data_IF_349588677026
#
_entry.id   IF_349588677026
#
_cell.length_a   1.000
_cell.length_b   1.000
_cell.length_c   1.000
_cell.angle_alpha   90.00
_cell.angle_beta   90.00
_cell.angle_gamma   90.00
#
_symmetry.space_group_name_H-M   'P 1'
#
loop_
_entity.id
_entity.type
_entity.pdbx_description
1 polymer ?
#
# COMPACT_ATOMS: atom_id res chain seq x y z
N UNK A 1 -14.84 -3.73 8.36
CA UNK A 1 -15.31 -3.91 7.03
C UNK A 1 -14.76 -5.73 6.48
N UNK A 2 -15.01 -6.86 6.66
CA UNK A 2 -14.81 -7.96 6.75
C UNK A 2 -14.74 -8.78 5.41
N UNK A 3 -14.41 -10.11 4.92
CA UNK A 3 -14.62 -10.40 3.55
C UNK A 3 -15.95 -10.74 2.78
N UNK A 4 -16.59 -10.79 3.96
CA UNK A 4 -18.12 -11.52 3.88
C UNK A 4 -19.09 -10.18 3.36
N UNK A 5 -18.84 -9.03 4.04
CA UNK A 5 -18.98 -7.90 3.49
C UNK A 5 -18.87 -7.14 2.50
N UNK A 6 -17.89 -7.48 1.82
CA UNK A 6 -16.95 -6.97 0.38
C UNK A 6 -17.22 -7.97 -0.78
N UNK A 7 -17.57 -9.16 -0.47
CA UNK A 7 -18.25 -9.90 -1.47
C UNK A 7 -19.49 -10.49 -1.43
N UNK A 8 -20.42 -10.30 -0.86
CA UNK A 8 -21.81 -10.80 -0.53
C UNK A 8 -22.23 -11.89 -0.12
N UNK A 9 -20.78 -12.65 0.02
CA UNK A 9 -21.10 -14.29 0.65
C UNK A 9 -21.35 -14.31 2.41
N UNK A 10 -21.86 -15.19 2.81
CA UNK A 10 -22.41 -15.51 3.85
C UNK A 10 -20.84 -15.22 4.91
N UNK A 11 -21.04 -15.15 6.10
CA UNK A 11 -20.03 -15.90 6.73
C UNK A 11 -19.37 -17.32 7.13
N UNK A 12 -21.36 -17.53 7.24
CA UNK A 12 -20.94 -19.62 7.25
C UNK A 12 -20.45 -20.50 6.07
N UNK A 13 -21.13 -19.61 4.73
CA UNK A 13 -20.36 -20.30 3.80
C UNK A 13 -18.87 -20.05 3.44
N UNK A 14 -18.46 -18.77 4.00
CA UNK A 14 -16.73 -18.48 3.83
C UNK A 14 -16.50 -19.84 4.96
N UNK A 15 -16.25 -19.89 6.13
CA UNK A 15 -16.21 -20.58 7.09
C UNK A 15 -16.57 -22.50 6.65
N UNK A 16 -17.19 -22.66 5.29
CA UNK A 16 -17.36 -24.21 5.52
C UNK A 16 -16.88 -24.61 4.37
N UNK A 17 -16.04 -23.31 3.50
CA UNK A 17 -15.21 -23.55 2.28
C UNK A 17 -13.94 -23.68 3.33
N UNK A 18 -13.54 -23.09 4.13
CA UNK A 18 -12.29 -22.91 4.99
C UNK A 18 -12.37 -24.37 6.13
N UNK A 19 -12.68 -24.72 6.38
CA UNK A 19 -13.37 -26.06 6.83
C UNK A 19 -13.44 -26.86 6.14
N UNK A 20 -13.11 -26.98 4.35
CA UNK A 20 -12.70 -28.17 3.13
C UNK A 20 -14.20 -28.74 3.80
N UNK A 21 -15.13 -28.20 3.86
CA UNK A 21 -16.54 -29.05 4.49
C UNK A 21 -17.35 -29.32 3.32
N UNK A 22 -17.60 -28.07 2.25
CA UNK A 22 -17.96 -28.02 0.98
C UNK A 22 -17.59 -27.77 -0.73
N UNK A 23 -17.17 -28.07 -1.46
CA UNK A 23 -16.88 -27.41 -2.52
C UNK A 23 -17.60 -26.35 -2.61
N UNK A 24 -17.11 -25.06 -2.84
CA UNK A 24 -18.00 -24.18 -3.30
C UNK A 24 -18.38 -24.21 -4.91
N UNK A 25 -19.38 -23.15 -5.01
CA UNK A 25 -19.93 -23.09 -6.45
C UNK A 25 -19.28 -22.54 -7.23
N UNK A 26 -18.56 -22.87 -8.32
CA UNK A 26 -17.82 -21.86 -9.21
C UNK A 26 -18.36 -20.02 -9.32
N UNK A 27 -19.79 -19.93 -9.09
CA UNK A 27 -20.34 -18.20 -9.08
C UNK A 27 -19.64 -17.71 -7.26
N UNK A 28 -19.12 -18.18 -6.25
CA UNK A 28 -19.06 -18.29 -5.02
C UNK A 28 -17.39 -17.94 -5.25
N UNK A 29 -16.95 -18.85 -5.84
CA UNK A 29 -15.39 -18.44 -5.72
C UNK A 29 -15.29 -17.41 -7.16
N UNK A 30 -16.14 -16.93 -7.65
CA UNK A 30 -15.63 -15.90 -8.22
C UNK A 30 -16.22 -14.49 -7.99
N UNK A 31 -17.00 -14.47 -6.62
CA UNK A 31 -17.42 -13.55 -5.97
C UNK A 31 -16.24 -12.96 -4.58
N UNK A 32 -15.94 -14.26 -3.96
CA UNK A 32 -14.50 -14.50 -3.33
C UNK A 32 -13.44 -13.42 -4.06
N UNK A 33 -12.85 -14.02 -5.08
CA UNK A 33 -11.89 -13.73 -5.73
C UNK A 33 -11.97 -11.90 -6.06
N UNK A 34 -13.22 -12.11 -6.73
CA UNK A 34 -13.40 -10.20 -7.31
C UNK A 34 -13.32 -8.88 -5.84
N UNK A 35 -13.66 -9.92 -4.38
CA UNK A 35 -13.58 -9.27 -3.13
C UNK A 35 -12.38 -8.75 -2.65
N UNK A 36 -10.92 -9.96 -3.28
CA UNK A 36 -10.00 -9.73 -2.75
C UNK A 36 -9.10 -9.01 -3.85
N UNK A 37 -9.96 -9.17 -5.06
CA UNK A 37 -9.04 -8.21 -6.28
C UNK A 37 -9.14 -6.96 -5.88
N UNK A 38 -10.58 -6.36 -5.94
CA UNK A 38 -10.64 -5.10 -5.25
C UNK A 38 -10.30 -4.44 -3.88
N UNK A 39 -9.89 -5.63 -2.92
CA UNK A 39 -9.10 -5.41 -1.81
C UNK A 39 -7.36 -5.01 -1.69
N UNK A 40 -7.20 -5.39 -2.84
CA UNK A 40 -6.22 -5.35 -3.73
C UNK A 40 -5.11 -5.90 -3.94
N UNK A 41 -6.09 -7.26 -3.99
CA UNK A 41 -5.12 -8.71 -4.20
C UNK A 41 -4.70 -8.23 -5.90
N UNK A 42 -3.40 -9.74 -6.23
CA UNK A 42 -3.54 -9.58 -7.66
C UNK A 42 -3.54 -11.30 -7.87
N UNK A 43 -3.85 -12.08 -8.68
CA UNK A 43 -3.70 -13.37 -8.60
C UNK A 43 -3.42 -13.58 -10.05
N UNK A 44 -2.20 -14.27 -10.08
CA UNK A 44 -1.19 -14.48 -11.08
C UNK A 44 -0.94 -15.58 -11.10
N UNK A 45 -0.85 -16.72 -12.78
CA UNK A 45 -0.31 -18.18 -12.95
C UNK A 45 1.29 -17.67 -13.47
N UNK A 46 1.53 -18.82 -12.59
CA UNK A 46 3.66 -19.09 -12.76
C UNK A 46 3.07 -20.01 -13.61
N UNK A 47 4.04 -19.86 -14.54
CA UNK A 47 4.35 -21.24 -15.79
C UNK A 47 5.06 -22.22 -15.02
N UNK A 48 4.33 -23.47 -15.12
CA UNK A 48 5.22 -24.51 -14.17
C UNK A 48 4.19 -24.86 -12.68
N UNK A 49 3.43 -23.64 -12.43
CA UNK A 49 3.37 -23.94 -10.83
C UNK A 49 1.38 -23.37 -11.03
N UNK A 50 1.13 -23.80 -9.86
CA UNK A 50 0.06 -23.10 -9.53
C UNK A 50 -0.35 -21.71 -9.62
N UNK A 51 -1.04 -21.02 -9.07
CA UNK A 51 -1.46 -19.21 -8.47
C UNK A 51 -0.61 -19.15 -7.51
N UNK A 52 -0.11 -17.67 -8.28
CA UNK A 52 0.83 -16.82 -7.26
C UNK A 52 0.05 -15.56 -6.34
N UNK A 53 0.11 -15.43 -5.58
CA UNK A 53 -0.49 -14.13 -4.64
C UNK A 53 0.49 -12.94 -4.78
N UNK A 54 0.22 -11.79 -5.70
CA UNK A 54 1.00 -10.17 -4.92
C UNK A 54 -0.33 -8.93 -4.52
N UNK A 55 0.17 -8.65 -3.59
CA UNK A 55 -0.25 -7.24 -3.38
C UNK A 55 0.06 -5.86 -4.32
N UNK A 56 -1.52 -5.83 -5.18
CA UNK A 56 -1.03 -4.22 -5.80
C UNK A 56 -0.23 -3.59 -5.41
N UNK A 57 0.62 -3.12 -5.58
CA UNK A 57 0.85 -1.61 -5.63
C UNK A 57 -0.08 -0.49 -5.87
N UNK A 58 -0.17 0.59 -4.60
CA UNK A 58 -1.13 1.37 -5.32
C UNK A 58 -0.40 1.97 -6.16
N UNK A 59 -0.66 1.67 -7.60
CA UNK A 59 -0.04 2.61 -8.70
C UNK A 59 -0.30 3.80 -8.29
N UNK A 60 0.73 4.68 -8.22
CA UNK A 60 0.53 6.16 -8.51
C UNK A 60 0.43 6.59 -9.67
N UNK A 61 -0.78 6.42 -10.35
CA UNK A 61 -1.27 6.82 -11.71
C UNK A 61 -1.48 8.53 -11.06
N UNK A 62 -1.28 8.87 -10.23
CA UNK A 62 -0.82 10.15 -10.00
C UNK A 62 -0.02 10.91 -10.81
N UNK A 63 -0.16 11.78 -11.46
CA UNK A 63 1.05 12.87 -12.62
C UNK A 63 1.75 13.28 -11.01
N UNK A 64 2.85 12.61 -11.22
CA UNK A 64 3.62 13.02 -10.53
C UNK A 64 3.85 15.13 -9.50
N UNK A 65 3.81 15.06 -8.32
CA UNK A 65 3.68 16.27 -7.74
C UNK A 65 5.13 17.13 -8.20
N UNK A 66 4.41 18.26 -8.64
CA UNK A 66 5.32 19.10 -9.39
C UNK A 66 6.14 19.71 -8.33
N UNK A 67 7.02 19.26 -7.82
CA UNK A 67 8.32 19.56 -6.62
C UNK A 67 8.33 21.36 -7.51
N UNK A 68 7.58 22.19 -6.87
CA UNK A 68 8.37 23.75 -6.76
C UNK A 68 8.74 23.78 -5.41
N UNK A 69 10.23 23.60 -5.91
CA UNK A 69 11.06 23.96 -4.47
C UNK A 69 10.60 25.66 -4.85
N UNK A 70 10.59 26.34 -3.64
CA UNK A 70 11.17 27.63 -3.77
C UNK A 70 11.49 27.48 -2.45
N UNK A 71 12.65 27.22 -1.98
CA UNK A 71 13.30 27.36 -0.50
C UNK A 71 14.07 28.71 -0.23
N UNK A 72 13.02 29.77 0.10
CA UNK A 72 13.14 31.11 0.74
C UNK A 72 13.72 30.61 2.09
N UNK A 73 15.53 31.01 1.79
CA UNK A 73 16.20 30.85 2.88
C UNK A 73 15.99 32.60 3.56
N UNK A 74 15.55 32.93 4.43
CA UNK A 74 15.78 33.73 5.07
C UNK A 74 17.21 33.99 5.83
N UNK A 75 18.09 35.16 6.01
CA UNK A 75 19.24 35.20 6.27
C UNK A 75 19.17 35.13 8.05
N UNK A 76 19.52 34.61 8.64
CA UNK A 76 19.90 34.96 10.13
C UNK A 76 21.29 35.90 10.31
N UNK A 77 20.71 36.62 10.80
CA UNK A 77 21.32 38.01 11.08
C UNK A 77 22.28 37.56 12.27
N UNK A 78 23.48 37.03 12.08
CA UNK A 78 24.47 36.53 13.05
C UNK A 78 25.06 38.00 13.52
N UNK A 79 25.06 38.06 15.18
CA UNK A 79 25.63 39.18 15.86
C UNK A 79 26.77 38.78 16.45
N UNK A 80 27.95 39.62 15.94
CA UNK A 80 29.06 39.34 16.02
C UNK A 80 29.63 40.17 17.32
N UNK A 81 29.50 38.76 17.94
CA UNK A 81 30.24 39.21 19.68
C UNK A 81 32.02 39.50 19.12
N UNK A 82 32.45 40.12 20.19
CA UNK A 82 33.42 40.59 20.24
C UNK A 82 34.80 39.91 20.94
N UNK A 83 35.70 39.46 20.48
CA UNK A 83 36.74 39.06 21.32
C UNK A 83 38.08 39.52 20.35
N UNK A 84 38.98 40.40 20.92
CA UNK A 84 40.38 41.04 21.18
C UNK A 84 41.34 39.85 21.32
N UNK A 85 42.42 39.53 21.06
CA UNK A 85 43.13 39.24 21.37
C UNK A 85 44.78 38.62 20.10
N UNK A 86 45.39 38.83 20.37
CA UNK A 86 47.35 38.16 20.20
C UNK A 86 48.24 39.51 20.38
N UNK A 87 48.86 40.17 21.12
CA UNK A 87 49.63 39.52 21.45
C UNK A 87 51.18 39.47 20.37
N UNK A 88 51.94 40.68 21.10
CA UNK A 88 53.32 40.23 21.00
C UNK A 88 54.06 40.25 19.43
N UNK A 89 55.45 41.46 19.15
CA UNK A 89 56.27 41.90 18.70
C UNK A 89 56.95 42.94 19.43
#
# INVERSE_FOLDING_TARGET
>A
MDLADRSGVSRSTIRDYEGDRHSLHRATEAQLRLALENGGIAFFRVEGHEIGICLKTPSTDAPAPAHTESGEILPVSGEQGHATGKRGQ
#
